data_IF_060729419811
#
_entry.id   IF_060729419811
#
_cell.length_a   1.000
_cell.length_b   1.000
_cell.length_c   1.000
_cell.angle_alpha   90.00
_cell.angle_beta   90.00
_cell.angle_gamma   90.00
#
_symmetry.space_group_name_H-M   'P 1'
#
loop_
_entity.id
_entity.type
_entity.pdbx_description
1 polymer ?
#
# COMPACT_ATOMS: atom_id res chain seq x y z
N UNK A 1 9.88 -6.72 3.47
CA UNK A 1 9.18 -5.48 3.73
C UNK A 1 10.10 -4.09 3.24
N UNK A 2 9.79 -3.48 2.50
CA UNK A 2 10.70 -2.29 1.99
C UNK A 2 10.03 -1.12 3.09
N UNK A 3 11.39 -0.49 3.93
CA UNK A 3 11.41 0.24 4.83
C UNK A 3 10.90 1.53 4.44
N UNK A 4 10.25 2.47 4.38
CA UNK A 4 9.99 3.55 4.16
C UNK A 4 10.29 4.71 5.52
N UNK A 5 10.62 5.72 4.80
CA UNK A 5 10.88 7.42 6.17
C UNK A 5 9.97 7.98 5.78
N UNK A 6 9.34 8.67 6.61
CA UNK A 6 8.12 9.63 6.56
C UNK A 6 7.98 10.67 7.47
N UNK A 7 8.39 11.79 7.10
CA UNK A 7 8.00 12.92 8.63
C UNK A 7 6.60 13.27 8.43
N UNK A 8 6.30 13.49 9.90
CA UNK A 8 4.73 13.24 10.38
C UNK A 8 4.70 14.65 11.38
N UNK A 9 3.81 15.60 11.60
CA UNK A 9 3.91 16.45 12.68
C UNK A 9 3.61 15.47 13.88
N UNK A 10 4.08 16.32 15.32
CA UNK A 10 4.32 15.50 16.22
C UNK A 10 2.62 15.41 16.90
N UNK A 11 1.91 15.93 16.96
CA UNK A 11 0.32 16.18 16.97
C UNK A 11 -0.26 14.85 16.66
N UNK A 12 0.15 14.59 15.35
CA UNK A 12 -0.15 13.69 14.63
C UNK A 12 0.08 12.00 15.03
N UNK A 13 1.00 11.97 15.50
CA UNK A 13 1.84 10.99 15.33
C UNK A 13 1.77 10.78 17.19
N UNK A 14 1.42 11.26 18.46
CA UNK A 14 0.82 11.67 19.11
C UNK A 14 -0.55 10.88 18.93
N UNK A 15 -1.36 11.56 17.92
CA UNK A 15 -3.20 10.99 17.82
C UNK A 15 -3.33 9.18 17.32
N UNK A 16 -1.79 8.95 16.77
CA UNK A 16 -1.38 7.97 16.13
C UNK A 16 -1.14 6.92 16.83
N UNK A 17 -0.66 7.54 18.46
CA UNK A 17 -0.27 6.79 19.15
C UNK A 17 -1.04 6.02 20.32
N UNK A 18 -1.62 7.52 20.37
CA UNK A 18 -2.71 7.08 21.43
C UNK A 18 -3.97 5.50 21.11
N UNK A 19 -3.81 5.40 19.63
CA UNK A 19 -4.71 4.09 19.19
C UNK A 19 -3.91 2.67 19.08
N UNK A 20 -2.30 3.22 19.26
CA UNK A 20 -1.40 2.11 19.51
C UNK A 20 -1.02 1.25 20.66
N UNK A 21 -1.24 -0.16 20.80
CA UNK A 21 -1.06 -0.84 22.27
C UNK A 21 -1.95 -1.89 22.70
N UNK A 22 -1.86 -2.35 23.83
CA UNK A 22 -2.74 -4.01 24.05
C UNK A 22 -4.60 -3.31 23.95
N UNK A 23 -4.47 -2.31 24.65
CA UNK A 23 -6.04 -1.41 24.35
C UNK A 23 -6.33 -0.52 22.92
N UNK A 24 -5.42 -0.50 22.18
CA UNK A 24 -5.78 0.11 21.14
C UNK A 24 -5.95 -0.80 19.77
N UNK A 25 -6.04 0.12 18.83
CA UNK A 25 -6.63 -0.66 17.32
C UNK A 25 -5.90 -1.31 16.65
N UNK A 26 -4.40 -1.14 17.16
CA UNK A 26 -3.34 -1.41 16.07
C UNK A 26 -2.17 -2.05 17.41
N UNK A 27 -1.51 -3.29 16.66
CA UNK A 27 -0.56 -3.13 17.50
C UNK A 27 0.99 -2.83 17.65
N UNK A 28 0.85 -2.25 16.74
CA UNK A 28 2.07 -1.19 16.68
C UNK A 28 2.14 -0.13 15.65
N UNK A 29 2.70 1.37 15.60
CA UNK A 29 3.01 2.08 14.73
C UNK A 29 2.71 1.56 13.32
N UNK A 30 3.78 0.69 12.60
CA UNK A 30 3.68 0.27 11.61
C UNK A 30 2.58 -0.81 10.97
N UNK A 31 1.89 -1.50 11.88
CA UNK A 31 0.48 -2.07 11.33
C UNK A 31 -0.60 -0.66 11.17
N UNK A 32 -0.47 0.31 12.56
CA UNK A 32 -1.25 1.40 12.26
C UNK A 32 -1.46 2.16 11.08
N UNK A 33 0.23 2.35 9.98
CA UNK A 33 0.09 2.82 8.91
C UNK A 33 -0.33 1.97 7.82
N UNK A 34 -0.37 0.48 8.01
CA UNK A 34 -0.22 -0.35 6.98
C UNK A 34 -1.88 -0.25 6.85
N UNK A 35 -2.54 -0.75 8.03
CA UNK A 35 -3.79 -0.52 7.95
C UNK A 35 -4.72 1.09 7.75
N UNK A 36 -3.96 1.58 7.81
CA UNK A 36 -4.65 3.62 7.40
C UNK A 36 -4.26 3.82 5.83
N UNK A 37 -3.15 3.14 5.23
CA UNK A 37 -3.12 3.12 4.62
C UNK A 37 -4.18 1.62 3.34
N UNK A 38 -4.32 1.09 3.76
CA UNK A 38 -4.89 -0.38 2.77
C UNK A 38 -6.64 0.37 2.78
N UNK A 39 -7.01 0.65 3.94
CA UNK A 39 -8.84 1.58 4.17
C UNK A 39 -8.50 2.93 3.31
N UNK A 40 -7.30 3.26 3.32
CA UNK A 40 -7.47 4.58 2.13
C UNK A 40 -7.25 4.22 0.46
N UNK A 41 -6.69 3.41 0.36
CA UNK A 41 -6.94 2.47 -1.27
C UNK A 41 -8.18 1.34 -1.36
N UNK A 42 -8.86 1.00 -0.67
CA UNK A 42 -9.87 0.27 -0.51
C UNK A 42 -11.24 1.08 -0.90
N UNK A 43 -11.30 2.56 -0.35
CA UNK A 43 -11.73 3.52 -0.07
C UNK A 43 -11.65 4.17 -1.96
N UNK A 44 -10.47 4.38 -2.48
CA UNK A 44 -10.16 4.70 -3.78
C UNK A 44 -10.82 3.42 -4.34
N UNK A 45 -10.65 3.01 -4.67
CA UNK A 45 -10.98 1.63 -5.28
C UNK A 45 -12.10 1.70 -5.36
N UNK A 46 -13.26 1.83 -4.66
CA UNK A 46 -14.47 1.37 -4.18
C UNK A 46 -15.44 2.99 -4.81
N UNK A 47 -14.33 3.98 -5.06
CA UNK A 47 -15.07 5.44 -5.22
C UNK A 47 -15.02 5.26 -6.78
N UNK A 48 -13.59 4.68 -7.54
CA UNK A 48 -13.62 4.44 -8.71
C UNK A 48 -13.89 3.54 -9.76
N UNK A 49 -14.72 1.96 -8.80
CA UNK A 49 -15.85 1.71 -9.24
C UNK A 49 -17.19 2.00 -9.38
N UNK A 50 -17.74 3.29 -8.73
CA UNK A 50 -18.62 3.58 -8.40
C UNK A 50 -18.82 4.83 -9.60
N UNK A 51 -17.95 5.75 -10.31
CA UNK A 51 -17.67 6.70 -10.75
C UNK A 51 -17.42 6.11 -12.51
N UNK A 52 -17.46 4.89 -12.65
CA UNK A 52 -17.26 4.93 -13.90
C UNK A 52 -15.99 5.32 -14.29
N UNK A 53 -14.73 5.42 -13.44
CA UNK A 53 -13.48 5.82 -14.10
C UNK A 53 -12.66 4.52 -13.72
N UNK A 54 -13.26 3.20 -14.54
CA UNK A 54 -12.17 2.28 -15.42
C UNK A 54 -11.98 2.63 -16.68
N UNK A 55 -11.15 3.40 -16.76
CA UNK A 55 -10.21 2.93 -17.89
C UNK A 55 -9.16 1.75 -18.17
N UNK A 56 -9.80 0.14 -18.77
CA UNK A 56 -9.54 -0.57 -18.29
C UNK A 56 -7.34 -0.87 -18.29
N UNK A 57 -7.11 -1.13 -17.20
CA UNK A 57 -5.64 -1.64 -17.27
C UNK A 57 -5.43 -2.57 -16.30
N UNK A 58 -5.56 -3.60 -15.60
CA UNK A 58 -5.03 -4.33 -14.36
C UNK A 58 -4.03 -4.62 -13.99
N UNK A 59 -2.88 -4.13 -15.29
CA UNK A 59 -1.72 -4.47 -15.40
C UNK A 59 -0.05 -3.90 -14.79
N UNK A 60 -1.25 -2.69 -13.43
CA UNK A 60 0.52 -2.31 -12.87
C UNK A 60 0.31 -3.02 -11.55
N UNK A 61 -0.68 -3.98 -10.99
CA UNK A 61 -0.31 -4.78 -9.86
C UNK A 61 0.46 -5.65 -9.80
N UNK A 62 1.30 -6.56 -10.83
CA UNK A 62 2.66 -7.35 -11.11
C UNK A 62 3.69 -6.91 -11.11
N UNK A 63 4.27 -6.19 -10.35
CA UNK A 63 6.04 -5.46 -10.59
C UNK A 63 7.15 -7.10 -10.07
N UNK A 64 7.52 -8.02 -11.02
CA UNK A 64 8.69 -8.63 -10.80
C UNK A 64 8.63 -10.05 -10.94
N UNK A 65 8.59 -9.90 -12.39
CA UNK A 65 8.84 -11.24 -13.44
C UNK A 65 10.06 -11.06 -13.83
N UNK A 66 11.07 -11.52 -13.33
CA UNK A 66 12.90 -11.22 -14.08
C UNK A 66 12.71 -11.91 -14.92
N UNK A 67 13.10 -10.99 -16.19
CA UNK A 67 13.93 -11.64 -17.06
C UNK A 67 14.52 -13.03 -17.78
N UNK A 68 13.28 -13.30 -18.65
CA UNK A 68 13.60 -14.05 -19.38
C UNK A 68 14.82 -13.62 -20.67
N UNK A 69 15.78 -14.00 -20.73
CA UNK A 69 16.62 -13.78 -22.00
C UNK A 69 16.39 -14.87 -22.59
N UNK A 70 15.88 -14.49 -23.98
CA UNK A 70 15.61 -15.34 -25.38
C UNK A 70 16.87 -14.92 -25.82
N UNK A 71 17.91 -15.83 -25.57
CA UNK A 71 19.04 -15.64 -27.10
C UNK A 71 19.27 -16.51 -27.48
N UNK A 72 19.04 -16.41 -29.22
CA UNK A 72 18.13 -17.10 -29.97
C UNK A 72 19.77 -18.08 -30.61
N UNK A 73 18.79 -19.07 -30.81
CA UNK A 73 19.17 -19.82 -32.18
C UNK A 73 20.69 -19.82 -32.65
N UNK A 74 21.50 -20.89 -32.52
CA UNK A 74 21.98 -21.50 -34.46
C UNK A 74 22.39 -23.00 -34.22
N UNK A 75 22.40 -23.89 -35.31
CA UNK A 75 22.50 -24.55 -35.72
C UNK A 75 21.19 -25.67 -35.47
#
# INVERSE_FOLDING_TARGET
MPKISVEIPAELLADLDDHVGDDGKFVNRSDAVRASIRKTLDLLDEIDARHDRLDDDPGTAAGLEGSESTEETDE
#
